data_IF_544684155702
#
_entry.id   IF_544684155702
#
_cell.length_a   1.000
_cell.length_b   1.000
_cell.length_c   1.000
_cell.angle_alpha   90.00
_cell.angle_beta   90.00
_cell.angle_gamma   90.00
#
_symmetry.space_group_name_H-M   'P 1'
#
loop_
_entity.id
_entity.type
_entity.pdbx_description
1 polymer ?
#
# COMPACT_ATOMS: atom_id res chain seq x y z
N UNK A 1 2.60 9.09 -32.57
CA UNK A 1 3.60 8.33 -30.80
C UNK A 1 4.02 9.64 -30.11
N UNK A 2 3.43 10.00 -29.46
CA UNK A 2 4.48 10.86 -28.52
C UNK A 2 5.10 9.95 -27.04
N UNK A 3 6.24 10.19 -26.95
CA UNK A 3 7.09 8.81 -25.48
C UNK A 3 7.61 10.32 -24.41
N UNK A 4 6.73 9.64 -23.48
CA UNK A 4 7.53 10.44 -22.24
C UNK A 4 7.43 9.56 -21.58
N UNK A 5 9.27 8.87 -21.50
CA UNK A 5 10.14 8.52 -20.50
C UNK A 5 9.89 8.36 -18.94
N UNK A 6 10.27 6.41 -19.56
CA UNK A 6 10.01 5.62 -18.20
C UNK A 6 11.84 6.25 -16.94
N UNK A 7 11.45 7.45 -16.61
CA UNK A 7 12.27 7.93 -15.37
C UNK A 7 11.69 7.64 -14.29
N UNK A 8 12.17 7.27 -12.48
CA UNK A 8 11.57 7.62 -11.81
C UNK A 8 11.05 9.09 -11.61
N UNK A 9 9.66 9.06 -11.36
CA UNK A 9 8.98 10.26 -10.76
C UNK A 9 9.86 11.07 -9.92
N UNK A 10 9.85 12.62 -10.39
CA UNK A 10 10.65 13.54 -8.98
C UNK A 10 9.48 13.58 -7.93
N UNK A 11 9.84 12.45 -6.95
CA UNK A 11 9.28 13.02 -5.53
C UNK A 11 9.49 14.38 -4.59
N UNK A 12 10.29 15.18 -4.74
CA UNK A 12 10.44 16.07 -4.37
C UNK A 12 10.38 16.22 -3.08
N UNK A 13 9.72 17.11 -2.27
CA UNK A 13 9.76 16.46 -0.76
C UNK A 13 9.13 15.14 -0.26
N UNK A 14 8.84 14.22 -0.64
CA UNK A 14 8.41 12.68 -0.31
C UNK A 14 9.18 12.05 -0.44
N UNK A 15 10.69 12.47 -1.06
CA UNK A 15 11.21 11.35 -1.68
C UNK A 15 11.86 10.39 -0.39
N UNK A 16 12.42 11.12 0.74
CA UNK A 16 12.54 9.96 2.27
C UNK A 16 11.60 8.89 2.27
N UNK A 17 10.28 9.47 2.18
CA UNK A 17 9.34 8.72 2.57
C UNK A 17 9.13 7.53 1.36
N UNK A 18 9.14 7.73 0.06
CA UNK A 18 8.88 6.82 -0.71
C UNK A 18 10.18 6.04 -0.76
N UNK A 19 11.19 6.04 -0.59
CA UNK A 19 12.70 5.29 -0.29
C UNK A 19 12.54 4.70 0.93
N UNK A 20 12.03 5.11 2.03
CA UNK A 20 11.88 4.31 3.17
C UNK A 20 10.72 3.40 2.87
N UNK A 21 9.43 3.85 1.81
CA UNK A 21 8.34 2.16 1.92
C UNK A 21 8.82 1.79 0.41
N UNK A 22 9.55 1.62 -0.48
CA UNK A 22 10.25 0.99 -1.34
C UNK A 22 10.95 0.02 -0.75
N UNK A 23 12.10 0.50 0.71
CA UNK A 23 12.72 -0.99 1.37
C UNK A 23 11.83 -1.93 2.00
N UNK A 24 10.68 -1.10 2.31
CA UNK A 24 9.60 -1.90 3.35
C UNK A 24 8.83 -3.04 2.40
N UNK A 25 8.35 -2.64 1.07
CA UNK A 25 7.40 -2.82 0.47
C UNK A 25 8.51 -4.14 -0.45
N UNK A 26 10.00 -3.51 -0.85
CA UNK A 26 10.57 -4.52 -2.10
C UNK A 26 10.54 -4.45 -2.88
N UNK A 27 10.01 -3.01 -3.17
CA UNK A 27 9.46 -3.05 -5.15
C UNK A 27 9.80 -1.56 -5.10
N UNK A 28 10.00 -0.85 -6.43
CA UNK A 28 10.18 0.03 -7.05
C UNK A 28 8.93 0.75 -6.54
N UNK A 29 8.41 2.51 -6.51
CA UNK A 29 7.03 3.20 -6.18
C UNK A 29 6.78 3.00 -7.65
N UNK A 30 5.71 2.40 -8.18
CA UNK A 30 4.81 2.72 -8.97
C UNK A 30 4.90 4.19 -9.85
N UNK A 31 4.53 4.76 -10.85
CA UNK A 31 4.31 6.10 -11.30
C UNK A 31 3.09 6.53 -10.25
N UNK A 32 2.97 7.33 -9.89
CA UNK A 32 1.97 8.37 -8.93
C UNK A 32 0.60 8.77 -9.82
N UNK A 33 0.73 8.88 -11.30
CA UNK A 33 -0.15 9.29 -12.55
C UNK A 33 0.27 8.03 -13.53
N UNK A 34 -0.67 8.11 -14.28
CA UNK A 34 -0.97 7.17 -15.58
C UNK A 34 -0.48 7.81 -16.96
N UNK A 35 -0.52 7.86 -18.01
CA UNK A 35 -0.23 8.71 -19.40
C UNK A 35 -0.72 9.86 -19.76
N UNK A 36 -2.24 9.57 -18.58
CA UNK A 36 -3.29 10.67 -18.82
C UNK A 36 -3.45 11.96 -17.42
N UNK A 37 -2.32 11.42 -16.28
CA UNK A 37 -2.23 12.42 -15.32
C UNK A 37 -3.29 11.90 -14.74
N UNK A 38 -3.93 10.76 -14.70
CA UNK A 38 -4.88 10.08 -13.74
C UNK A 38 -3.82 9.08 -12.42
N UNK A 39 -4.68 9.64 -11.29
CA UNK A 39 -3.95 8.61 -10.17
C UNK A 39 -3.95 6.92 -10.87
N UNK A 40 -2.74 7.04 -10.44
CA UNK A 40 -2.65 5.39 -10.89
C UNK A 40 -2.72 4.33 -10.12
N UNK A 41 -3.82 3.24 -10.27
CA UNK A 41 -4.00 2.38 -9.33
C UNK A 41 -2.87 1.50 -8.72
N UNK A 42 -2.11 0.77 -9.71
CA UNK A 42 -0.68 0.30 -9.13
C UNK A 42 0.20 1.07 -7.88
N UNK A 43 0.32 2.14 -8.04
CA UNK A 43 0.60 3.13 -6.87
C UNK A 43 0.07 3.16 -5.92
N UNK A 44 -1.38 3.09 -5.88
CA UNK A 44 -2.06 2.91 -4.59
C UNK A 44 -2.28 1.64 -4.50
N UNK A 45 -2.46 0.70 -4.92
CA UNK A 45 -2.18 -0.64 -3.99
C UNK A 45 -0.75 -0.98 -3.82
N UNK A 46 0.36 -0.31 -4.11
CA UNK A 46 1.76 -0.13 -3.68
C UNK A 46 1.41 0.85 -2.24
N UNK A 47 1.27 1.36 -2.54
CA UNK A 47 1.24 2.43 -0.92
C UNK A 47 0.22 1.83 0.25
N UNK A 48 -0.69 1.14 -0.59
CA UNK A 48 -0.94 -0.02 0.73
C UNK A 48 -0.61 -0.86 1.00
N UNK A 49 0.70 -1.20 0.73
CA UNK A 49 1.43 -2.13 1.04
C UNK A 49 1.45 -3.56 0.52
N UNK A 50 0.60 -4.12 -0.42
CA UNK A 50 -0.16 -5.14 -1.19
C UNK A 50 0.60 -5.59 -1.95
N UNK A 51 0.94 -7.01 -2.27
CA UNK A 51 1.41 -7.85 -2.98
C UNK A 51 1.07 -6.99 -4.76
N UNK A 52 1.91 -6.86 -5.69
CA UNK A 52 1.57 -6.37 -6.68
C UNK A 52 0.28 -7.16 -7.45
N UNK A 53 -0.62 -6.52 -8.07
CA UNK A 53 -2.00 -7.19 -8.86
C UNK A 53 -2.82 -7.79 -8.09
N UNK A 54 -2.62 -7.39 -6.33
CA UNK A 54 -3.75 -7.96 -5.43
C UNK A 54 -5.30 -7.25 -5.90
N UNK A 55 -5.30 -6.13 -5.87
CA UNK A 55 -6.53 -5.72 -6.96
C UNK A 55 -5.79 -5.25 -8.10
N UNK A 56 -5.20 -4.85 -8.54
CA UNK A 56 -4.98 -4.51 -10.33
C UNK A 56 -4.89 -5.43 -11.09
N UNK A 57 -4.91 -6.65 -10.69
CA UNK A 57 -5.01 -7.74 -11.58
C UNK A 57 -6.43 -8.38 -11.73
N UNK A 58 -7.20 -8.12 -10.84
CA UNK A 58 -8.35 -8.93 -10.89
C UNK A 58 -9.51 -8.32 -12.33
N UNK A 59 -9.69 -9.95 -12.71
CA UNK A 59 -10.42 -9.59 -14.10
C UNK A 59 -11.34 -9.41 -14.38
N UNK A 60 -11.54 -8.11 -15.03
CA UNK A 60 -13.03 -7.31 -15.41
C UNK A 60 -13.00 -6.06 -13.97
N UNK A 61 -12.26 -5.72 -13.27
CA UNK A 61 -12.41 -4.77 -12.33
C UNK A 61 -11.81 -3.47 -12.88
N UNK A 62 -12.83 -2.59 -13.33
CA UNK A 62 -13.48 -1.63 -13.40
C UNK A 62 -11.69 -0.36 -12.76
N UNK A 63 -11.02 0.30 -13.24
CA UNK A 63 -10.73 1.27 -12.47
C UNK A 63 -11.00 2.09 -11.38
N UNK A 64 -11.98 2.69 -11.32
CA UNK A 64 -13.08 3.03 -10.62
C UNK A 64 -13.63 2.36 -9.41
N UNK A 65 -13.54 0.88 -9.61
CA UNK A 65 -14.44 -0.15 -8.69
C UNK A 65 -12.63 -0.49 -8.24
N UNK A 66 -11.48 -0.80 -8.52
CA UNK A 66 -9.97 -0.79 -7.80
C UNK A 66 -9.69 0.51 -6.77
N UNK A 67 -10.02 1.37 -7.65
CA UNK A 67 -9.46 2.26 -6.41
C UNK A 67 -10.40 3.11 -5.52
N UNK A 68 -12.05 2.54 -5.09
CA UNK A 68 -12.47 2.20 -4.27
C UNK A 68 -12.17 1.49 -3.47
N UNK A 69 -11.97 0.20 -4.05
CA UNK A 69 -11.55 -1.10 -3.02
C UNK A 69 -10.20 -0.79 -2.56
N UNK A 70 -9.16 0.32 -3.08
CA UNK A 70 -8.07 0.50 -2.28
C UNK A 70 -8.37 1.43 -1.35
N UNK A 71 -9.17 2.32 -1.93
CA UNK A 71 -9.23 3.47 -1.05
C UNK A 71 -9.99 3.11 0.63
N UNK A 72 -10.79 2.03 0.40
CA UNK A 72 -11.59 1.93 1.72
C UNK A 72 -10.98 0.43 2.40
N UNK A 73 -9.38 -0.20 1.64
CA UNK A 73 -8.89 -0.97 2.33
C UNK A 73 -8.04 -0.34 3.63
N UNK A 74 -7.66 -1.56 4.36
CA UNK A 74 -6.76 -1.31 5.43
C UNK A 74 -5.19 -1.78 5.10
N UNK A 75 -4.22 -0.74 5.27
CA UNK A 75 -2.95 -1.30 4.81
C UNK A 75 -2.22 -2.55 5.85
N UNK A 76 -1.87 -3.78 5.51
CA UNK A 76 -1.81 -5.23 6.24
C UNK A 76 -0.75 -4.92 7.23
N UNK A 77 0.44 -4.10 7.23
CA UNK A 77 1.14 -4.12 7.51
C UNK A 77 0.91 -3.03 9.06
N UNK A 78 -0.13 -2.16 8.94
CA UNK A 78 -0.61 -1.57 10.27
C UNK A 78 -1.91 -2.58 10.90
N UNK A 79 -2.28 -3.07 10.55
CA UNK A 79 -3.65 -4.32 10.55
C UNK A 79 -2.78 -5.27 11.36
N UNK A 80 -1.67 -5.63 10.86
CA UNK A 80 -1.06 -6.78 11.71
C UNK A 80 -0.46 -6.19 13.25
N UNK A 81 0.18 -4.99 13.17
CA UNK A 81 1.05 -4.49 13.88
C UNK A 81 -0.57 -4.44 15.49
N UNK A 82 -1.17 -3.73 14.79
CA UNK A 82 -2.80 -3.22 15.61
C UNK A 82 -2.81 -4.66 16.30
N UNK A 83 -3.26 -5.88 15.62
CA UNK A 83 -3.80 -6.93 15.57
C UNK A 83 -2.41 -7.82 16.93
N UNK A 84 -1.32 -7.71 16.80
CA UNK A 84 0.20 -8.12 17.85
C UNK A 84 -0.50 -7.01 19.29
N UNK A 85 -0.65 -6.15 18.92
CA UNK A 85 -0.80 -5.07 20.36
C UNK A 85 -2.08 -5.92 21.52
N UNK A 86 -2.89 -5.68 20.33
CA UNK A 86 -4.11 -6.33 21.07
C UNK A 86 -4.19 -7.71 21.53
N UNK A 87 -3.45 -8.90 20.92
CA UNK A 87 -3.09 -9.83 21.15
C UNK A 87 -2.24 -10.29 22.56
N UNK A 88 -1.28 -9.36 22.67
CA UNK A 88 -0.51 -9.07 23.68
C UNK A 88 -1.02 -8.33 25.44
N UNK A 89 -1.86 -7.95 24.77
CA UNK A 89 -3.20 -6.74 25.91
C UNK A 89 -4.06 -8.00 26.23
N UNK A 90 -4.09 -8.35 25.23
CA UNK A 90 -5.39 -9.86 25.67
C UNK A 90 -4.49 -10.72 27.14
N UNK A 91 -3.21 -11.07 26.44
CA UNK A 91 -2.68 -12.27 26.93
C UNK A 91 -1.83 -11.85 28.06
N UNK A 92 -1.83 -10.57 28.71
CA UNK A 92 -0.89 -9.97 30.21
C UNK A 92 -2.39 -9.72 30.77
N UNK A 93 -3.88 -9.92 30.19
CA UNK A 93 -5.43 -9.53 31.20
C UNK A 93 -5.82 -10.91 31.85
N UNK A 94 -5.69 -11.59 30.42
CA UNK A 94 -5.57 -12.80 30.51
C UNK A 94 -4.77 -13.97 31.39
N UNK A 95 -3.42 -13.02 32.24
CA UNK A 95 -3.43 -13.73 33.52
C UNK A 95 -4.54 -13.12 34.69
N UNK A 96 -5.36 -14.17 35.17
CA UNK A 96 -5.83 -14.05 36.99
C UNK A 96 -5.29 -14.98 37.60
N UNK A 97 -5.43 -14.48 38.60
CA UNK A 97 -5.01 -15.33 39.83
C UNK A 97 -4.52 -17.27 39.57
N UNK A 98 -3.28 -16.95 39.59
CA UNK A 98 -2.34 -18.09 39.95
C UNK A 98 -1.46 -17.89 41.35
N UNK A 99 -2.20 -17.52 42.56
CA UNK A 99 -1.88 -17.52 43.75
C UNK A 99 -2.96 -18.22 44.67
#
# INVERSE_FOLDING_TARGET
MPGGRGGRPDWGPYTEAVERWEAVTGCPAPGPVDDVGRLNPPFVEWLMGLPAGWVTAVPGLSRTAQLKALGNGVVPQQATAALRLLLDRHTARALPDAA
#
